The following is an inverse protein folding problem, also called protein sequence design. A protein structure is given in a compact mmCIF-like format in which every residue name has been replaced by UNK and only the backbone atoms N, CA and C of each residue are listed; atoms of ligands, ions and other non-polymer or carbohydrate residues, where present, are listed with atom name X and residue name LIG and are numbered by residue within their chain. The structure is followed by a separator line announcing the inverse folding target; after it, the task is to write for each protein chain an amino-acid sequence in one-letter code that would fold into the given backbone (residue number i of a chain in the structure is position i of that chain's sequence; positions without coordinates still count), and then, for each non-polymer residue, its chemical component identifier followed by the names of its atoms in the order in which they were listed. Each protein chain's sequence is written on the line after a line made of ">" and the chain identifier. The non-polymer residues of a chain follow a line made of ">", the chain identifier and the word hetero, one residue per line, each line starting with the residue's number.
data_IF_410635884007
#
_entry.id   IF_410635884007
#
_cell.length_a   1.000
_cell.length_b   1.000
_cell.length_c   1.000
_cell.angle_alpha   90.00
_cell.angle_beta   90.00
_cell.angle_gamma   90.00
#
_symmetry.space_group_name_H-M   'P 1'
#
loop_
_entity.id
_entity.type
_entity.pdbx_description
1 polymer ?
#
# COMPACT_ATOMS: atom_id res chain seq x y z
N UNK A 1 3.00 12.28 -16.78
CA UNK A 1 0.74 12.17 -15.85
C UNK A 1 0.49 13.18 -15.44
N UNK A 2 -0.81 13.77 -15.93
CA UNK A 2 -1.52 14.70 -14.97
C UNK A 2 -1.76 14.17 -13.85
N UNK A 3 -1.52 14.75 -12.90
CA UNK A 3 -2.07 14.13 -11.65
C UNK A 3 -3.22 14.26 -11.29
N UNK A 4 -4.03 13.18 -10.75
CA UNK A 4 -5.03 12.84 -10.88
C UNK A 4 -5.57 13.79 -9.35
N UNK A 5 -7.05 14.60 -9.74
CA UNK A 5 -7.55 15.82 -7.97
C UNK A 5 -8.93 14.86 -7.35
N UNK A 6 -9.02 15.21 -6.48
CA UNK A 6 -10.26 14.58 -5.71
C UNK A 6 -11.26 14.87 -6.55
N UNK A 7 -11.72 15.94 -7.54
CA UNK A 7 -12.79 16.11 -8.95
C UNK A 7 -12.45 14.82 -9.83
N UNK A 8 -11.28 13.87 -9.87
CA UNK A 8 -11.26 12.60 -10.91
C UNK A 8 -11.86 11.46 -10.21
N UNK A 9 -12.74 11.54 -8.91
CA UNK A 9 -13.54 10.41 -8.36
C UNK A 9 -13.85 9.17 -9.21
N UNK A 10 -14.80 9.57 -10.72
CA UNK A 10 -14.87 8.23 -11.63
C UNK A 10 -13.88 7.45 -12.04
N UNK A 11 -12.53 8.14 -12.36
CA UNK A 11 -11.24 7.67 -13.12
C UNK A 11 -11.10 6.82 -11.71
N UNK A 12 -10.64 7.57 -10.43
CA UNK A 12 -10.32 6.70 -9.39
C UNK A 12 -10.96 5.18 -8.85
N UNK A 13 -12.31 5.24 -9.16
CA UNK A 13 -13.55 3.90 -9.01
C UNK A 13 -13.18 3.06 -10.14
N UNK A 14 -12.85 3.53 -11.36
CA UNK A 14 -12.39 2.45 -12.23
C UNK A 14 -11.06 1.96 -12.48
N UNK A 15 -9.99 2.44 -11.51
CA UNK A 15 -8.68 2.12 -11.39
C UNK A 15 -8.67 0.73 -10.46
N UNK A 16 -9.83 1.56 -9.26
CA UNK A 16 -10.01 1.17 -8.28
C UNK A 16 -10.52 -0.96 -8.46
N UNK A 17 -11.96 -0.55 -9.44
CA UNK A 17 -12.00 -1.58 -9.68
C UNK A 17 -11.60 -2.40 -10.74
N UNK A 18 -10.34 -2.31 -10.82
CA UNK A 18 -9.64 -3.28 -11.58
C UNK A 18 -8.58 -3.59 -10.91
N UNK A 19 -7.85 -2.84 -9.77
CA UNK A 19 -7.15 -3.49 -9.05
C UNK A 19 -7.51 -4.43 -8.03
N UNK A 20 -9.05 -4.23 -7.69
CA UNK A 20 -10.25 -4.96 -6.52
C UNK A 20 -10.13 -5.94 -7.58
N UNK A 21 -10.84 -6.18 -8.39
CA UNK A 21 -10.68 -7.78 -9.88
C UNK A 21 -9.71 -8.17 -9.72
N UNK A 22 -8.42 -7.46 -9.94
CA UNK A 22 -6.97 -8.54 -10.03
C UNK A 22 -6.71 -9.26 -8.67
N UNK A 23 -6.83 -8.38 -7.67
CA UNK A 23 -6.79 -9.46 -6.95
C UNK A 23 -7.45 -10.10 -6.59
N UNK A 24 -8.80 -10.26 -6.61
CA UNK A 24 -9.31 -11.34 -6.26
C UNK A 24 -9.30 -12.20 -7.74
N UNK A 25 -9.09 -12.34 -8.79
CA UNK A 25 -8.82 -13.09 -9.40
C UNK A 25 -7.57 -14.06 -9.50
N UNK A 26 -6.18 -13.14 -9.35
CA UNK A 26 -5.33 -13.50 -8.71
C UNK A 26 -5.33 -14.87 -7.52
N UNK A 27 -5.79 -14.47 -6.55
CA UNK A 27 -6.23 -15.35 -5.20
C UNK A 27 -6.75 -16.59 -5.24
N UNK A 28 -8.17 -16.15 -6.16
CA UNK A 28 -9.44 -17.59 -6.44
C UNK A 28 -8.18 -18.63 -7.58
N UNK A 29 -7.80 -17.94 -8.69
CA UNK A 29 -6.99 -18.86 -9.25
C UNK A 29 -6.01 -19.45 -8.78
N UNK A 30 -5.21 -18.77 -7.69
CA UNK A 30 -4.08 -19.41 -6.64
C UNK A 30 -4.29 -20.30 -5.58
N UNK A 31 -5.63 -19.95 -5.27
CA UNK A 31 -6.11 -20.09 -3.78
C UNK A 31 -5.37 -19.97 -2.83
N UNK A 32 -4.82 -18.84 -2.83
CA UNK A 32 -3.97 -18.80 -1.72
C UNK A 32 -3.54 -17.48 -1.72
N UNK A 33 -3.30 -16.70 -0.52
CA UNK A 33 -2.75 -15.54 -0.40
C UNK A 33 -3.79 -14.42 0.44
N UNK A 34 -3.68 -13.31 0.77
CA UNK A 34 -4.43 -12.27 1.78
C UNK A 34 -5.49 -10.91 0.78
N UNK A 35 -6.96 -11.74 1.02
CA UNK A 35 -7.80 -10.92 0.41
C UNK A 35 -7.95 -9.65 0.86
N UNK A 36 -8.32 -9.56 2.18
CA UNK A 36 -9.01 -8.71 3.50
C UNK A 36 -8.30 -7.58 3.21
N UNK A 37 -7.16 -7.63 3.90
CA UNK A 37 -5.77 -6.47 3.99
C UNK A 37 -5.28 -5.60 2.46
N UNK A 38 -5.79 -6.80 1.58
CA UNK A 38 -4.90 -5.91 0.46
C UNK A 38 -6.21 -5.31 -0.59
N UNK A 39 -7.55 -5.66 0.09
CA UNK A 39 -8.80 -5.11 -0.68
C UNK A 39 -8.98 -3.58 0.07
N UNK A 40 -8.67 -3.72 1.78
CA UNK A 40 -9.13 -2.45 2.90
C UNK A 40 -8.22 -1.34 2.23
N UNK A 41 -6.74 -1.66 1.37
CA UNK A 41 -5.52 -0.57 1.06
C UNK A 41 -5.83 0.24 -0.07
N UNK A 42 -6.60 -0.31 -0.80
CA UNK A 42 -7.06 -0.04 -2.46
C UNK A 42 -6.69 1.64 -2.05
N UNK A 43 -7.62 2.55 -1.74
CA UNK A 43 -8.31 3.51 -1.47
C UNK A 43 -7.02 4.61 -0.76
N UNK A 44 -6.17 4.45 -0.16
CA UNK A 44 -5.25 5.12 0.54
C UNK A 44 -3.71 4.97 -0.18
N UNK A 45 -3.60 3.30 -0.91
CA UNK A 45 -2.34 3.08 -1.37
C UNK A 45 -2.75 4.11 -3.19
N UNK A 46 -3.73 3.65 -4.06
CA UNK A 46 -3.71 4.96 -5.33
C UNK A 46 -3.93 6.01 -5.03
N UNK A 47 -4.66 6.80 -4.06
CA UNK A 47 -4.56 7.79 -3.84
C UNK A 47 -3.02 8.55 -3.49
N UNK A 48 -2.14 7.59 -2.75
CA UNK A 48 -0.79 8.00 -2.51
C UNK A 48 0.05 8.08 -3.58
N UNK A 49 -0.25 6.73 -4.32
CA UNK A 49 0.38 7.33 -5.90
C UNK A 49 0.27 8.00 -6.76
N UNK A 50 -0.59 8.39 -6.81
CA UNK A 50 -1.77 9.28 -7.88
C UNK A 50 -2.15 10.59 -7.47
N UNK A 51 -1.77 10.97 -6.47
CA UNK A 51 -1.51 12.31 -6.02
C UNK A 51 -0.41 12.84 -6.51
N UNK A 52 0.47 12.44 -7.26
CA UNK A 52 1.71 13.00 -6.89
C UNK A 52 2.70 13.66 -5.99
N UNK A 53 2.68 13.23 -4.62
CA UNK A 53 3.27 13.65 -3.60
C UNK A 53 4.22 12.48 -3.65
N UNK A 54 4.15 11.16 -3.80
CA UNK A 54 4.73 9.76 -3.65
C UNK A 54 5.72 10.05 -5.33
N UNK A 55 6.90 10.49 -5.40
CA UNK A 55 7.90 10.52 -6.57
C UNK A 55 8.42 9.03 -6.74
N UNK A 56 7.74 8.49 -8.07
CA UNK A 56 8.26 7.72 -8.65
C UNK A 56 8.52 6.99 -10.18
N UNK A 57 8.55 6.64 -10.82
CA UNK A 57 9.02 6.37 -12.58
C UNK A 57 8.45 4.65 -12.52
N UNK A 58 7.60 4.56 -13.30
CA UNK A 58 7.12 3.01 -13.49
C UNK A 58 8.17 2.32 -14.73
N UNK A 59 8.52 3.41 -15.70
CA UNK A 59 9.33 3.00 -16.75
C UNK A 59 10.87 2.68 -15.67
N UNK A 60 11.34 2.95 -14.96
CA UNK A 60 12.69 3.28 -13.92
C UNK A 60 12.38 3.17 -12.85
N UNK A 61 11.66 1.85 -12.18
CA UNK A 61 11.35 1.71 -10.77
C UNK A 61 12.69 1.90 -10.07
N UNK A 62 13.85 1.22 -10.39
CA UNK A 62 15.27 1.24 -9.99
C UNK A 62 15.73 2.38 -9.61
N UNK A 63 15.34 3.75 -10.01
CA UNK A 63 16.30 5.07 -10.21
C UNK A 63 16.20 5.46 -8.94
N UNK A 64 17.36 5.99 -8.79
CA UNK A 64 18.04 6.11 -7.40
C UNK A 64 17.37 7.37 -6.18
N UNK A 65 17.00 8.43 -6.59
CA UNK A 65 16.39 9.13 -6.18
C UNK A 65 14.51 9.38 -6.48
N UNK A 66 14.40 8.22 -6.89
CA UNK A 66 12.77 7.73 -6.36
C UNK A 66 12.10 7.87 -4.74
N UNK A 67 11.51 8.48 -4.43
CA UNK A 67 10.82 7.88 -2.89
C UNK A 67 10.99 6.40 -2.29
N UNK A 68 10.85 5.85 -1.17
CA UNK A 68 11.07 4.65 -0.79
C UNK A 68 9.78 4.44 -0.32
N UNK A 69 9.47 3.49 -1.51
CA UNK A 69 7.95 2.90 -1.54
C UNK A 69 7.91 1.57 -0.43
N UNK A 70 7.58 1.36 1.15
CA UNK A 70 7.56 -0.26 1.64
C UNK A 70 6.74 -0.41 2.01
N UNK A 71 5.87 -1.69 1.40
CA UNK A 71 4.65 -2.23 2.17
C UNK A 71 5.63 -3.53 3.34
N UNK A 72 5.48 -2.64 4.14
CA UNK A 72 5.47 -3.06 5.92
C UNK A 72 4.55 -4.66 5.65
N UNK A 73 3.07 -4.41 5.59
CA UNK A 73 2.27 -5.20 5.69
C UNK A 73 2.25 -6.22 4.46
N UNK A 74 3.60 -6.59 4.49
CA UNK A 74 4.10 -7.68 3.12
C UNK A 74 3.37 -8.53 2.51
N UNK A 75 2.43 -9.35 3.45
CA UNK A 75 1.41 -9.96 3.23
C UNK A 75 -0.14 -9.71 1.92
N UNK A 76 0.36 -8.53 2.38
CA UNK A 76 -1.17 -7.23 1.22
C UNK A 76 -0.14 -7.17 0.20
N UNK A 77 0.78 -8.13 -0.57
CA UNK A 77 1.07 -7.63 -1.70
C UNK A 77 0.37 -7.41 -2.88
N UNK A 78 -0.77 -8.71 -2.93
CA UNK A 78 -1.63 -8.47 -3.89
C UNK A 78 -1.54 -7.62 -4.40
N UNK A 79 -2.20 -6.48 -3.41
CA UNK A 79 -2.64 -4.99 -3.19
C UNK A 79 -1.62 -4.55 -4.73
N UNK A 80 0.19 -4.28 -4.19
CA UNK A 80 0.91 -4.00 -5.35
C UNK A 80 0.96 -4.86 -6.38
N UNK A 81 1.07 -5.70 -6.42
CA UNK A 81 1.05 -6.16 -8.32
C UNK A 81 -0.34 -6.32 -8.72
N UNK A 82 -1.00 -6.13 -8.17
CA UNK A 82 -2.92 -5.64 -9.67
C UNK A 82 -2.31 -4.16 -9.44
N UNK A 83 -2.11 -3.49 -8.81
CA UNK A 83 -2.09 -1.68 -8.91
C UNK A 83 -0.50 -1.82 -10.11
N UNK A 84 0.36 -2.51 -10.15
CA UNK A 84 1.75 -1.99 -11.03
C UNK A 84 0.88 -2.75 -12.45
N UNK A 85 0.12 -4.14 -12.24
CA UNK A 85 -0.36 -4.68 -13.82
C UNK A 85 -1.57 -3.52 -14.48
N UNK A 86 -2.47 -3.45 -14.00
CA UNK A 86 -3.21 -1.90 -14.14
C UNK A 86 -2.54 -1.01 -14.67
N UNK A 87 -1.25 -0.33 -13.85
CA UNK A 87 -0.76 1.42 -14.51
C UNK A 87 -0.03 0.67 -15.75
N UNK A 88 0.87 -0.80 -15.72
CA UNK A 88 1.67 -0.99 -17.08
C UNK A 88 0.97 -1.33 -18.08
N UNK A 89 -0.03 -2.06 -17.88
CA UNK A 89 -0.73 -1.96 -19.21
C UNK A 89 -1.76 -0.91 -19.43
N UNK A 90 -1.79 0.16 -18.82
CA UNK A 90 -2.36 1.13 -19.09
C UNK A 90 -1.28 2.19 -20.03
N UNK A 91 0.03 1.82 -19.65
CA UNK A 91 0.99 2.53 -20.60
C UNK A 91 1.24 1.99 -22.12
N UNK A 92 1.37 0.53 -21.85
CA UNK A 92 1.44 -0.38 -22.90
C UNK A 92 0.00 -0.30 -24.22
N UNK A 93 -0.72 0.32 -23.73
CA UNK A 93 -2.14 0.34 -24.56
C UNK A 93 -1.96 1.32 -24.96
N UNK A 94 -1.17 2.68 -24.39
CA UNK A 94 -0.86 3.99 -24.60
C UNK A 94 0.18 3.97 -25.51
N UNK A 95 0.96 3.24 -25.63
CA UNK A 95 2.38 2.93 -26.36
C UNK A 95 1.65 2.80 -27.87
N UNK A 96 0.73 1.89 -27.41
CA UNK A 96 0.07 0.94 -28.74
C UNK A 96 -0.20 2.00 -29.73
N UNK A 97 -1.44 2.89 -29.20
CA UNK A 97 -2.07 4.19 -29.79
C UNK A 97 -1.30 4.98 -29.80
N UNK A 98 -0.02 5.80 -29.27
CA UNK A 98 0.36 6.61 -29.50
C UNK A 98 2.21 6.70 -30.37
N UNK A 99 2.54 5.45 -30.16
CA UNK A 99 4.06 5.48 -30.20
C UNK A 99 4.81 6.10 -29.99
N UNK A 100 4.69 6.44 -28.47
CA UNK A 100 5.31 7.60 -28.20
C UNK A 100 5.81 7.27 -26.72
N UNK A 101 7.72 6.69 -26.92
CA UNK A 101 8.30 6.08 -26.17
C UNK A 101 8.32 6.54 -24.66
N UNK A 102 7.35 7.54 -24.20
CA UNK A 102 7.49 7.63 -23.09
C UNK A 102 6.38 6.81 -21.88
N UNK A 103 6.48 5.88 -22.90
CA UNK A 103 5.23 5.29 -22.19
C UNK A 103 5.90 3.34 -22.15
N UNK A 104 7.01 3.43 -22.54
CA UNK A 104 8.18 2.23 -22.77
C UNK A 104 9.08 2.12 -21.44
N UNK A 105 8.74 0.79 -20.64
CA UNK A 105 9.38 0.37 -19.56
C UNK A 105 10.97 0.60 -20.16
N UNK A 106 12.22 0.90 -19.38
CA UNK A 106 13.67 0.85 -19.23
C UNK A 106 13.84 0.04 -18.72
N UNK A 107 13.32 -1.52 -18.36
CA UNK A 107 13.36 -2.64 -18.27
C UNK A 107 12.33 -3.69 -18.11
N UNK A 108 12.12 -4.22 -19.20
CA UNK A 108 10.86 -4.94 -19.92
C UNK A 108 10.93 -6.08 -19.20
N UNK A 109 11.71 -6.53 -18.97
CA UNK A 109 11.99 -8.22 -17.96
C UNK A 109 11.83 -7.82 -16.68
N UNK A 110 11.66 -6.93 -15.89
CA UNK A 110 11.40 -6.35 -14.62
C UNK A 110 9.92 -5.53 -14.62
N UNK A 111 9.13 -5.51 -15.62
CA UNK A 111 8.09 -5.55 -15.91
C UNK A 111 6.99 -6.02 -15.34
N UNK A 112 5.78 -5.99 -14.26
CA UNK A 112 4.66 -6.65 -14.25
C UNK A 112 3.44 -6.40 -14.89
N UNK A 113 2.92 -7.13 -16.04
CA UNK A 113 1.84 -7.59 -16.71
C UNK A 113 0.80 -7.94 -16.47
N UNK A 114 -0.50 -8.02 -16.13
CA UNK A 114 -1.99 -9.09 -15.87
C UNK A 114 -1.58 -10.58 -16.22
N UNK A 115 -0.95 -10.86 -17.05
CA UNK A 115 -0.33 -12.47 -17.47
C UNK A 115 0.21 -12.90 -16.00
N UNK A 116 1.33 -11.49 -15.36
CA UNK A 116 2.33 -12.07 -14.71
C UNK A 116 1.60 -13.06 -13.10
N UNK A 117 0.11 -12.24 -12.96
CA UNK A 117 -0.38 -12.34 -11.89
C UNK A 117 -0.96 -13.90 -11.65
N UNK A 118 -1.29 -14.74 -12.52
CA UNK A 118 -1.41 -16.23 -12.83
C UNK A 118 -0.15 -16.88 -11.94
N UNK A 119 0.80 -16.17 -12.45
CA UNK A 119 2.35 -17.33 -11.68
C UNK A 119 2.22 -16.78 -10.23
N UNK A 120 1.59 -16.19 -9.19
CA UNK A 120 1.71 -15.77 -7.88
C UNK A 120 1.68 -17.65 -7.17
N UNK A 121 2.30 -17.20 -5.90
CA UNK A 121 3.38 -18.19 -5.18
C UNK A 121 3.34 -19.23 -6.12
N UNK A 122 3.92 -19.52 -7.42
CA UNK A 122 4.50 -20.01 -8.00
C UNK A 122 6.09 -20.13 -7.99
N UNK A 123 6.49 -21.43 -7.96
CA UNK A 123 8.31 -20.99 -8.51
C UNK A 123 8.41 -20.71 -9.53
N UNK A 124 9.52 -19.79 -9.26
CA UNK A 124 10.05 -18.77 -10.64
C UNK A 124 8.77 -17.70 -10.68
N UNK A 125 7.66 -17.22 -9.47
CA UNK A 125 6.84 -16.57 -10.41
C UNK A 125 6.90 -15.44 -9.07
N UNK A 126 5.70 -14.82 -9.04
CA UNK A 126 5.48 -13.55 -7.97
C UNK A 126 5.46 -14.10 -6.92
N UNK A 127 6.68 -13.59 -5.54
CA UNK A 127 6.45 -13.94 -3.95
C UNK A 127 5.30 -13.47 -3.45
N UNK A 128 5.09 -14.69 -2.42
CA UNK A 128 3.95 -14.22 -1.60
C UNK A 128 3.66 -13.23 -0.57
N UNK A 129 4.96 -12.50 -0.40
CA UNK A 129 5.04 -10.91 0.10
C UNK A 129 6.01 -10.10 -0.53
N UNK A 130 6.18 -9.13 0.11
CA UNK A 130 7.01 -7.88 -1.13
C UNK A 130 8.48 -7.97 -0.86
N UNK A 131 8.94 -7.94 -1.90
CA UNK A 131 10.11 -8.07 -2.43
C UNK A 131 10.50 -7.13 -2.98
N UNK A 132 11.81 -6.85 -2.94
CA UNK A 132 12.25 -5.65 -3.86
C UNK A 132 12.92 -5.75 -4.90
N UNK A 133 13.34 -6.75 -5.28
CA UNK A 133 13.69 -7.25 -6.75
C UNK A 133 12.20 -8.01 -7.60
N UNK A 134 12.90 -8.40 -8.78
CA UNK A 134 12.28 -9.11 -9.86
C UNK A 134 11.25 -7.89 -10.36
N UNK A 135 10.01 -8.37 -10.49
CA UNK A 135 8.61 -7.73 -10.85
C UNK A 135 8.52 -6.39 -9.91
N UNK A 136 8.92 -6.26 -8.79
CA UNK A 136 8.69 -5.32 -7.73
C UNK A 136 9.93 -4.18 -7.26
N UNK A 137 10.62 -3.60 -8.39
CA UNK A 137 11.50 -2.88 -8.28
C UNK A 137 11.09 -1.47 -7.39
N UNK A 138 9.47 -1.58 -7.56
CA UNK A 138 9.22 -0.04 -6.74
C UNK A 138 9.14 0.12 -5.28
N UNK A 139 9.24 -1.17 -4.52
CA UNK A 139 9.18 -1.42 -3.09
C UNK A 139 10.86 -1.58 -3.08
N UNK A 140 11.26 -1.05 -1.93
CA UNK A 140 12.47 -0.65 -1.46
C UNK A 140 13.08 -1.31 -0.36
N UNK A 141 11.71 -2.43 0.53
CA UNK A 141 12.24 -3.30 0.87
C UNK A 141 11.73 -4.68 1.39
N UNK A 142 11.96 -5.75 1.71
CA UNK A 142 11.95 -6.82 1.82
C UNK A 142 11.00 -7.07 2.75
N UNK A 143 9.66 -7.80 3.20
CA UNK A 143 8.63 -7.55 4.40
C UNK A 143 7.97 -8.78 4.65
N UNK A 144 7.93 -8.81 5.51
CA UNK A 144 6.61 -10.05 5.72
C UNK A 144 6.45 -10.45 7.03
N UNK A 145 7.57 -10.32 8.18
CA UNK A 145 6.61 -10.77 9.30
C UNK A 145 6.17 -9.45 10.11
N UNK A 146 5.02 -9.54 10.97
CA UNK A 146 4.39 -8.37 11.38
C UNK A 146 4.89 -7.30 12.17
N UNK A 147 5.26 -5.82 11.47
CA UNK A 147 6.20 -4.49 12.43
C UNK A 147 7.39 -4.45 12.02
N UNK A 148 7.97 -5.76 11.02
CA UNK A 148 9.42 -5.50 10.58
C UNK A 148 9.72 -4.28 9.47
N UNK A 149 8.50 -4.18 8.61
CA UNK A 149 8.98 -3.30 8.12
C UNK A 149 8.33 -1.52 8.32
N UNK A 150 7.80 -1.55 9.51
CA UNK A 150 8.18 0.15 9.80
C UNK A 150 9.23 0.29 11.14
N UNK A 151 10.04 -0.76 11.59
CA UNK A 151 10.83 -0.78 12.08
C UNK A 151 12.47 -0.34 11.34
N UNK A 152 12.35 -1.24 10.15
CA UNK A 152 13.37 -1.11 9.13
C UNK A 152 12.98 0.38 8.12
N UNK A 153 11.51 0.75 8.52
CA UNK A 153 11.66 2.30 7.40
C UNK A 153 12.38 3.07 8.61
N UNK A 154 12.43 3.67 9.59
CA UNK A 154 13.16 3.93 10.42
C UNK A 154 14.68 4.28 9.97
N UNK A 155 15.57 2.95 10.11
CA UNK A 155 16.77 3.19 9.43
C UNK A 155 16.68 3.98 8.06
N UNK A 156 15.84 3.32 7.01
CA UNK A 156 16.05 3.87 5.85
C UNK A 156 16.08 5.81 5.71
N UNK A 157 14.88 6.05 6.76
CA UNK A 157 14.62 7.17 6.52
C UNK A 157 15.96 8.26 7.09
N UNK A 158 16.58 7.66 8.58
CA UNK A 158 17.39 7.90 8.90
C UNK A 158 18.90 7.84 8.20
N UNK A 159 18.99 6.94 7.49
CA UNK A 159 20.40 7.19 6.50
C UNK A 159 20.11 8.11 5.59
N UNK A 160 18.75 7.98 4.70
CA UNK A 160 18.77 9.47 3.63
C UNK A 160 18.97 10.37 4.14
N UNK A 161 18.74 11.00 5.56
CA UNK A 161 18.70 12.03 6.57
C UNK A 161 20.25 12.14 6.56
N UNK A 162 20.57 11.28 6.74
CA UNK A 162 22.41 11.41 7.37
C UNK A 162 23.14 11.44 6.02
N UNK A 163 22.92 11.45 5.23
CA UNK A 163 23.12 11.46 3.69
C UNK A 163 22.84 12.95 2.92
N UNK A 164 22.38 14.16 3.89
CA UNK A 164 21.73 15.09 3.17
C UNK A 164 20.26 15.21 2.25
N UNK A 165 20.13 13.61 2.22
CA UNK A 165 18.81 13.66 1.34
C UNK A 165 17.30 13.77 2.11
N UNK A 166 17.32 14.71 2.39
CA UNK A 166 16.30 15.38 2.96
C UNK A 166 14.90 15.68 2.34
N UNK A 167 15.04 15.33 1.08
CA UNK A 167 13.59 15.60 0.18
C UNK A 167 13.26 14.24 -0.01
N UNK A 168 14.03 12.88 0.05
CA UNK A 168 13.39 11.70 -0.33
C UNK A 168 12.50 10.99 0.81
N UNK A 169 11.42 10.92 0.20
CA UNK A 169 10.71 10.54 1.25
C UNK A 169 10.55 8.94 1.54
N UNK A 170 10.21 8.64 3.15
CA UNK A 170 10.29 6.93 3.59
C UNK A 170 8.68 6.76 3.59
N UNK A 171 7.99 5.91 2.63
CA UNK A 171 6.41 6.18 2.79
C UNK A 171 5.86 4.71 2.81
N UNK A 172 5.35 4.74 4.22
CA UNK A 172 4.84 3.13 4.40
C UNK A 172 3.71 2.52 4.66
N UNK A 173 3.48 1.44 4.17
CA UNK A 173 1.78 1.34 4.06
C UNK A 173 1.60 -0.28 4.76
N UNK A 174 0.84 0.09 6.48
CA UNK A 174 0.84 -0.96 7.59
C UNK A 174 -0.67 -0.98 7.42
N UNK A 175 -0.72 -2.22 8.31
CA UNK A 175 -1.84 -2.63 8.71
C UNK A 175 -1.98 -1.84 10.22
N UNK A 176 -3.07 -1.58 11.38
CA UNK A 176 -3.21 -1.56 12.72
C UNK A 176 -2.44 -3.32 13.57
N UNK A 177 -2.73 -4.15 12.72
CA UNK A 177 -2.36 -4.98 13.91
C UNK A 177 -0.98 -5.30 13.50
N UNK A 178 -0.13 -4.54 12.80
CA UNK A 178 1.35 -4.14 12.54
C UNK A 178 1.75 -3.33 13.74
N UNK A 179 1.19 -2.68 14.08
CA UNK A 179 1.64 -1.99 14.78
C UNK A 179 1.60 -2.41 16.48
N UNK A 180 1.51 -3.45 16.82
CA UNK A 180 1.30 -4.38 18.17
C UNK A 180 2.31 -4.85 18.47
N UNK A 181 3.35 -5.42 18.05
CA UNK A 181 4.79 -5.81 18.10
C UNK A 181 5.45 -5.13 18.83
N UNK A 182 6.62 -4.87 19.54
CA UNK A 182 7.36 -4.47 20.54
C UNK A 182 8.07 -3.32 19.85
N UNK A 183 8.58 -4.17 18.93
CA UNK A 183 9.58 -3.47 17.45
C UNK A 183 8.77 -1.44 17.25
N UNK A 184 7.45 -2.10 17.36
CA UNK A 184 6.57 -1.03 16.74
C UNK A 184 6.69 0.36 17.72
N UNK A 185 6.61 0.36 18.97
CA UNK A 185 6.80 0.95 20.03
C UNK A 185 8.39 1.53 19.94
N UNK A 186 9.05 1.09 19.77
CA UNK A 186 10.88 1.32 19.73
C UNK A 186 10.90 2.01 18.58
N UNK A 187 9.81 1.79 17.20
CA UNK A 187 10.09 2.83 16.19
C UNK A 187 9.65 3.94 16.74
N UNK A 188 8.05 4.39 16.88
CA UNK A 188 7.85 5.50 17.31
C UNK A 188 8.52 6.62 18.19
N UNK A 189 8.96 6.27 19.14
CA UNK A 189 10.20 6.75 20.02
C UNK A 189 11.14 6.94 19.03
N UNK A 190 12.52 6.58 18.85
CA UNK A 190 13.17 6.31 17.54
C UNK A 190 13.10 7.18 16.55
N UNK A 191 11.84 7.50 15.76
CA UNK A 191 11.47 8.05 14.46
C UNK A 191 11.53 9.60 15.28
N UNK A 192 10.53 10.03 16.29
CA UNK A 192 10.58 11.16 17.05
C UNK A 192 12.14 11.70 17.29
N UNK A 193 12.84 10.54 18.10
CA UNK A 193 14.24 11.50 18.51
C UNK A 193 15.22 11.44 17.62
N UNK A 194 15.43 10.82 16.36
CA UNK A 194 15.89 11.24 15.26
C UNK A 194 15.67 12.11 14.74
N UNK A 195 14.31 12.96 14.63
CA UNK A 195 13.78 14.03 14.13
C UNK A 195 13.26 13.53 12.56
N UNK A 196 12.92 12.39 12.18
CA UNK A 196 12.28 11.81 11.21
C UNK A 196 11.27 12.95 10.18
N UNK A 197 11.02 13.96 9.83
CA UNK A 197 10.38 14.77 9.05
C UNK A 197 10.05 14.17 7.58
N UNK A 198 10.62 13.17 6.95
CA UNK A 198 11.01 12.57 5.68
C UNK A 198 10.33 11.50 6.09
N UNK A 199 9.78 10.79 6.87
CA UNK A 199 9.30 9.24 7.60
C UNK A 199 7.70 9.71 7.14
N UNK A 200 6.84 8.61 6.94
CA UNK A 200 5.30 8.57 6.72
C UNK A 200 4.56 7.20 6.64
N UNK A 201 3.68 6.78 7.83
CA UNK A 201 3.39 6.53 7.71
C UNK A 201 1.51 6.00 7.26
N UNK A 202 1.05 5.43 6.45
CA UNK A 202 -0.14 5.49 6.35
C UNK A 202 -0.57 3.96 6.67
N UNK A 203 -1.47 3.74 7.59
CA UNK A 203 -2.18 3.01 8.41
C UNK A 203 -3.33 2.94 7.75
N UNK A 204 -3.97 1.17 7.31
CA UNK A 204 -5.07 0.64 7.06
C UNK A 204 -5.94 0.49 8.70
N UNK A 205 -6.55 1.36 9.30
CA UNK A 205 -7.21 0.71 10.68
C UNK A 205 -8.34 0.51 10.18
N UNK A 206 -8.37 -1.08 10.30
CA UNK A 206 -9.25 -2.10 10.01
C UNK A 206 -9.94 -2.66 10.96
N UNK A 207 -9.16 -2.55 12.16
CA UNK A 207 -9.46 -3.13 13.64
C UNK A 207 -9.63 -4.80 13.88
N UNK A 208 -8.96 -5.33 12.60
CA UNK A 208 -8.62 -6.74 12.44
C UNK A 208 -7.07 -7.45 12.38
N UNK A 209 -6.65 -8.23 12.50
CA UNK A 209 -5.70 -9.11 12.09
C UNK A 209 -5.97 -10.34 11.93
N UNK A 210 -5.46 -11.27 12.19
CA UNK A 210 -5.74 -12.75 11.57
C UNK A 210 -6.66 -13.10 13.04
N UNK A 211 -6.68 -12.50 14.05
CA UNK A 211 -7.40 -13.44 15.39
C UNK A 211 -9.02 -13.29 14.98
N UNK A 212 -10.30 -13.39 15.27
CA UNK A 212 -11.10 -13.26 15.36
C UNK A 212 -11.74 -12.83 16.48
N UNK A 213 -11.39 -11.56 17.10
CA UNK A 213 -12.02 -10.65 17.78
C UNK A 213 -11.08 -9.45 16.95
N UNK A 214 -11.80 -7.92 17.43
CA UNK A 214 -11.56 -6.75 17.08
C UNK A 214 -9.63 -6.53 17.85
N UNK A 215 -8.92 -5.77 17.29
CA UNK A 215 -7.65 -5.32 17.64
C UNK A 215 -8.01 -4.53 19.49
N UNK A 216 -9.10 -3.69 18.97
CA UNK A 216 -8.75 -2.83 20.22
C UNK A 216 -9.59 -3.77 21.48
N UNK A 217 -10.03 -5.00 21.37
CA UNK A 217 -10.22 -5.70 22.89
C UNK A 217 -8.61 -6.11 23.33
N UNK A 218 -7.24 -5.91 22.67
CA UNK A 218 -6.00 -5.67 23.11
C UNK A 218 -4.91 -5.15 23.15
N UNK A 219 -5.77 -3.70 22.28
CA UNK A 219 -4.98 -2.55 21.90
C UNK A 219 -5.91 -1.53 22.16
N UNK A 220 -5.87 -0.96 23.35
CA UNK A 220 -6.59 0.35 23.55
C UNK A 220 -5.88 1.74 23.47
N UNK A 221 -6.77 2.65 22.91
CA UNK A 221 -7.05 4.09 22.21
C UNK A 221 -7.06 3.96 20.80
N UNK A 222 -6.81 5.36 20.56
CA UNK A 222 -7.23 5.59 19.17
C UNK A 222 -6.06 6.28 18.32
N UNK A 223 -5.76 5.66 17.30
CA UNK A 223 -4.78 6.25 16.18
C UNK A 223 -3.74 7.67 16.71
N UNK A 224 -4.83 8.83 17.13
CA UNK A 224 -4.30 9.70 18.04
C UNK A 224 -3.79 9.41 18.79
N UNK A 225 -4.11 9.15 19.99
CA UNK A 225 -3.70 8.69 21.20
C UNK A 225 -1.92 8.21 21.01
N UNK A 226 -2.32 7.13 20.53
CA UNK A 226 -1.32 6.20 19.86
C UNK A 226 0.21 6.78 19.62
N UNK A 227 -0.15 7.51 18.10
CA UNK A 227 0.98 8.53 17.57
C UNK A 227 1.01 9.75 18.20
N UNK A 228 0.21 10.24 19.10
CA UNK A 228 0.19 11.47 19.42
C UNK A 228 1.00 11.30 20.86
N UNK A 229 1.24 10.47 21.62
CA UNK A 229 1.99 10.09 22.61
C UNK A 229 3.36 10.12 22.43
N UNK A 230 3.93 9.67 21.67
CA UNK A 230 4.96 10.09 20.45
C UNK A 230 5.46 11.28 20.04
N UNK A 231 4.47 11.67 20.16
CA UNK A 231 4.85 13.55 19.46
C UNK A 231 4.69 13.07 18.14
N UNK A 232 4.41 12.23 17.46
CA UNK A 232 4.19 12.18 15.61
C UNK A 232 3.27 13.33 15.34
N UNK A 233 3.07 13.79 14.26
CA UNK A 233 2.05 14.38 13.74
C UNK A 233 0.76 13.69 12.83
N UNK A 234 -0.03 13.71 13.56
CA UNK A 234 -1.43 13.06 13.20
C UNK A 234 -2.15 13.15 12.17
N UNK A 235 -2.74 12.78 11.20
CA UNK A 235 -4.12 13.15 10.34
C UNK A 235 -4.72 12.00 10.32
N UNK A 236 -6.09 12.03 9.35
CA UNK A 236 -6.58 10.65 9.65
C UNK A 236 -7.90 11.13 8.88
N UNK A 237 -8.77 9.89 8.61
CA UNK A 237 -10.65 10.02 8.10
C UNK A 237 -11.29 8.57 8.77
N UNK A 238 -12.28 8.77 9.24
CA UNK A 238 -13.27 7.30 9.49
C UNK A 238 -14.00 7.23 8.09
N UNK A 239 -13.42 7.78 6.68
CA UNK A 239 -14.26 7.18 5.62
C UNK A 239 -13.18 7.00 4.63
N UNK A 240 -11.98 5.82 5.47
CA UNK A 240 -10.94 5.46 4.28
C UNK A 240 -11.38 4.76 3.53
N UNK A 241 -12.49 4.52 2.87
CA UNK A 241 -13.18 4.16 1.27
C UNK A 241 -14.09 5.03 0.62
N UNK A 242 -13.55 5.98 0.81
CA UNK A 242 -14.18 7.62 0.38
C UNK A 242 -12.87 8.05 -0.01
N UNK A 243 -12.60 8.48 -1.59
CA UNK A 243 -11.79 8.68 -2.13
C UNK A 243 -11.61 10.29 -2.14
N UNK A 244 -12.39 11.28 -2.27
CA UNK A 244 -12.22 12.78 -1.84
C UNK A 244 -11.50 12.61 -0.04
N UNK A 245 -11.82 11.93 1.10
CA UNK A 245 -11.95 12.13 2.15
C UNK A 245 -10.26 11.70 2.70
N UNK A 246 -10.23 10.52 1.61
CA UNK A 246 -8.52 9.79 1.31
C UNK A 246 -7.34 11.01 0.73
N UNK A 247 -7.99 11.87 -0.38
CA UNK A 247 -7.37 12.58 -0.64
C UNK A 247 -7.00 14.07 -0.35
N UNK A 248 -7.85 14.12 0.69
CA UNK A 248 -7.62 15.11 1.68
C UNK A 248 -6.47 15.11 3.02
N UNK A 249 -6.93 13.63 3.34
CA UNK A 249 -5.48 13.34 4.07
C UNK A 249 -4.19 13.00 3.76
N UNK A 250 -4.41 12.77 2.33
CA UNK A 250 -3.15 12.52 1.94
C UNK A 250 -2.38 13.69 1.72
N UNK A 251 -3.01 14.52 1.08
CA UNK A 251 -2.32 16.28 0.65
C UNK A 251 -2.21 16.33 1.81
N UNK A 252 -2.74 16.74 2.91
CA UNK A 252 -2.30 17.34 4.68
C UNK A 252 -0.95 16.52 4.62
N UNK A 253 -1.24 15.06 4.36
CA UNK A 253 -0.02 14.59 5.30
C UNK A 253 1.11 14.93 4.38
N UNK A 254 1.43 15.00 3.44
CA UNK A 254 2.61 15.38 2.27
C UNK A 254 2.74 17.22 2.76
N UNK A 255 1.62 17.90 2.78
CA UNK A 255 2.30 19.27 2.58
C UNK A 255 2.04 20.05 3.91
N UNK A 256 1.34 19.70 5.07
CA UNK A 256 1.56 20.04 6.57
C UNK A 256 2.41 19.77 7.14
N UNK A 257 3.80 19.43 6.85
CA UNK A 257 4.98 19.10 7.56
C UNK A 257 5.51 19.91 8.42
N UNK A 258 5.93 19.17 9.50
CA UNK A 258 6.36 19.73 10.98
C UNK A 258 8.34 19.44 10.74
N UNK A 259 8.79 20.36 11.25
CA UNK A 259 10.41 19.97 10.93
C UNK A 259 10.45 19.33 12.11
N UNK A 260 11.59 18.40 11.79
CA UNK A 260 12.00 16.90 13.08
C UNK A 260 10.57 16.57 13.08
N UNK A 261 9.63 16.44 12.73
CA UNK A 261 8.29 15.67 13.39
C UNK A 261 7.79 14.58 12.28
N UNK A 262 8.20 13.00 12.78
CA UNK A 262 7.36 11.96 11.90
C UNK A 262 6.32 12.14 11.44
N UNK A 263 5.46 11.92 10.34
CA UNK A 263 4.24 11.77 10.44
C UNK A 263 3.78 10.38 10.35
N UNK A 264 2.21 10.68 10.15
CA UNK A 264 1.19 9.02 10.01
C UNK A 264 0.08 9.75 9.72
N UNK A 265 -0.73 8.89 8.55
CA UNK A 265 -2.14 8.84 8.15
C UNK A 265 -2.71 7.71 8.27
N UNK A 266 -3.92 7.94 9.07
CA UNK A 266 -4.46 6.29 9.11
C UNK A 266 -5.95 6.91 8.16
N UNK A 267 -6.34 5.58 8.07
CA UNK A 267 -7.75 5.50 7.29
C UNK A 267 -8.53 4.42 8.05
N UNK A 268 -9.96 5.17 8.44
CA UNK A 268 -10.91 3.61 8.91
C UNK A 268 -11.54 2.83 7.95
N UNK A 269 -10.98 2.10 7.74
CA UNK A 269 -11.92 0.88 6.86
C UNK A 269 -12.57 -0.07 7.05
N UNK A 270 -12.80 -1.18 6.68
CA UNK A 270 -13.86 -2.38 6.77
C UNK A 270 -12.62 -3.56 6.17
N UNK A 271 -11.97 -3.95 7.07
CA UNK A 271 -11.03 -5.22 6.26
C UNK A 271 -11.71 -6.43 5.30
N UNK A 272 -11.71 -6.49 4.08
CA UNK A 272 -12.38 -7.62 3.40
C UNK A 272 -13.47 -6.68 2.46
N UNK A 273 -12.89 -5.01 2.15
CA UNK A 273 -14.12 -4.37 1.54
C UNK A 273 -14.54 -4.88 0.49
N UNK A 274 -16.20 -5.31 0.07
CA UNK A 274 -16.49 -5.78 -1.23
C UNK A 274 -15.82 -7.08 -1.71
N UNK A 275 -15.38 -7.99 -0.65
CA UNK A 275 -15.20 -9.18 -0.33
C UNK A 275 -15.86 -10.57 -0.40
N UNK A 276 -17.40 -9.52 0.21
CA UNK A 276 -18.01 -10.59 0.63
C UNK A 276 -17.47 -11.75 1.79
N UNK A 277 -16.79 -11.99 2.55
CA UNK A 277 -15.82 -12.04 3.26
C UNK A 277 -14.97 -10.88 4.10
N UNK A 278 -15.51 -10.81 4.91
CA UNK A 278 -14.89 -9.94 6.22
C UNK A 278 -13.56 -10.25 7.01
N UNK A 279 -13.60 -8.99 7.85
CA UNK A 279 -12.58 -9.48 9.29
C UNK A 279 -11.52 -10.17 8.98
N UNK A 280 -11.50 -10.92 9.94
CA UNK A 280 -10.51 -11.91 10.52
C UNK A 280 -10.59 -13.24 9.14
N UNK A 281 -12.04 -13.05 8.66
CA UNK A 281 -12.74 -14.41 8.37
C UNK A 281 -11.78 -13.88 6.27
N UNK A 282 -11.59 -12.77 6.32
CA UNK A 282 -10.91 -12.11 5.12
C UNK A 282 -9.54 -12.06 4.97
N UNK A 283 -8.71 -13.07 5.99
CA UNK A 283 -7.24 -12.83 6.04
C UNK A 283 -6.48 -13.24 5.50
N UNK A 284 -6.94 -14.37 5.16
CA UNK A 284 -5.64 -15.50 4.20
C UNK A 284 -6.59 -16.88 3.71
N UNK A 285 -7.85 -15.99 3.20
CA UNK A 285 -8.77 -16.96 3.15
C UNK A 285 -9.66 -16.64 1.89
N UNK A 286 -9.04 -17.05 0.55
CA UNK A 286 -9.63 -17.24 -0.99
C UNK A 286 -10.86 -17.67 -0.71
N UNK A 287 -11.49 -17.31 -1.73
CA UNK A 287 -12.83 -17.73 -1.70
C UNK A 287 -12.41 -19.01 -2.98
N UNK A 288 -13.50 -20.17 -2.48
CA UNK A 288 -13.38 -21.41 -3.55
C UNK A 288 -13.19 -21.21 -4.79
N UNK A 289 -11.96 -21.79 -5.48
CA UNK A 289 -12.02 -21.61 -7.11
C UNK A 289 -13.41 -21.86 -7.48
N UNK A 290 -13.96 -20.65 -8.28
CA UNK A 290 -14.76 -20.33 -9.32
C UNK A 290 -16.60 -20.66 -8.64
N UNK A 291 -16.24 -20.53 -7.39
CA UNK A 291 -17.52 -20.69 -6.94
C UNK A 291 -18.81 -19.44 -6.18
N UNK A 292 -19.55 -19.83 -6.14
CA UNK A 292 -20.68 -18.70 -6.18
C UNK A 292 -20.63 -17.46 -5.81
N UNK A 293 -19.80 -17.88 -4.69
CA UNK A 293 -19.58 -16.19 -3.64
C UNK A 293 -18.46 -15.42 -4.68
N UNK A 294 -17.81 -15.99 -5.09
CA UNK A 294 -16.40 -15.17 -5.96
C UNK A 294 -17.31 -14.57 -7.24
N UNK A 295 -17.96 -15.29 -8.18
CA UNK A 295 -18.87 -14.53 -8.99
C UNK A 295 -19.79 -13.85 -8.42
N UNK A 296 -20.24 -13.58 -7.46
CA UNK A 296 -21.09 -12.71 -6.97
C UNK A 296 -20.03 -11.17 -6.15
N UNK A 297 -18.85 -11.20 -6.16
CA UNK A 297 -18.06 -10.60 -5.93
C UNK A 297 -17.84 -9.67 -7.32
N UNK A 298 -18.52 -10.49 -8.44
CA UNK A 298 -18.20 -9.67 -9.98
C UNK A 298 -18.83 -9.11 -9.99
N UNK A 299 -20.26 -9.01 -9.21
CA UNK A 299 -21.88 -8.20 -9.74
C UNK A 299 -21.60 -6.73 -9.67
N UNK A 300 -20.99 -6.23 -9.27
CA UNK A 300 -21.06 -4.54 -8.82
C UNK A 300 -20.23 -4.37 -10.62
N UNK A 301 -18.98 -4.89 -11.10
CA UNK A 301 -18.26 -4.92 -11.92
C UNK A 301 -18.89 -5.13 -13.31
#
# INVERSE_FOLDING_TARGET
>A
MEKLKPNDVEKLEVIKDLVDQFIDLMLNYRQSGHPGGSRSKVHMFLSSLLSGYVRYDLRDPAKTFNDRIILAAGHTIPLVYSTLAVFNEAMRLRYEETKDERYLPKKPESTLYPKDLLNFRRRGGLPGHAEMGGKTLLLKFNTGPSGHGITASVGEAFALKRMGLNDVKVVVFEGDAGLTPGGAHETMNSAWALGLDNLFFLIDWNNFGIDDHPLTETVPNTPNEWFGSHNWRVVGTIKGNDFPDVFDVVNSLFTDIQKNIPNIAYFKTRKGRDYLKYDNKSHGAPHPMNSEIFWQTKIPF
#
